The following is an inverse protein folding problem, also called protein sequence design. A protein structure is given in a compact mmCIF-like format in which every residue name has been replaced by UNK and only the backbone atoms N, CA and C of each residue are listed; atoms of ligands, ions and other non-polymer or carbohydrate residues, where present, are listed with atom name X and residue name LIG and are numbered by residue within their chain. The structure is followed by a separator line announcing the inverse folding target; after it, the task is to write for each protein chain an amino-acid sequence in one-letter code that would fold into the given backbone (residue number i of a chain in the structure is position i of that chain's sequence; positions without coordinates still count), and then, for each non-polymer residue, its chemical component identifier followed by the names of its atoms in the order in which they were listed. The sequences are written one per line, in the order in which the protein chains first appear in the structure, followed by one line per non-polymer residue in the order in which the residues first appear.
data_IF_537359183468
#
_entry.id   IF_537359183468
#
_cell.length_a   1.000
_cell.length_b   1.000
_cell.length_c   1.000
_cell.angle_alpha   90.00
_cell.angle_beta   90.00
_cell.angle_gamma   90.00
#
_symmetry.space_group_name_H-M   'P 1'
#
loop_
_entity.id
_entity.type
_entity.pdbx_description
1 polymer ?
#
# COMPACT_ATOMS: atom_id res chain seq x y z
N UNK A 1 0.88 9.75 18.87
CA UNK A 1 0.22 9.67 17.63
C UNK A 1 1.28 8.97 16.90
N UNK A 2 1.09 7.92 16.20
CA UNK A 2 1.84 7.20 15.27
C UNK A 2 2.97 7.75 14.73
N UNK A 3 4.33 7.21 14.15
CA UNK A 3 4.68 8.14 12.83
C UNK A 3 4.57 7.14 11.80
N UNK A 4 5.11 7.47 10.35
CA UNK A 4 4.63 6.63 9.70
C UNK A 4 5.80 7.13 8.73
N UNK A 5 6.63 5.97 8.43
CA UNK A 5 7.98 6.55 7.58
C UNK A 5 7.03 6.37 5.91
N UNK A 6 7.67 6.86 5.28
CA UNK A 6 7.56 6.60 3.71
C UNK A 6 8.90 6.37 2.76
N UNK A 7 9.69 5.52 2.72
CA UNK A 7 10.65 4.93 2.52
C UNK A 7 11.30 5.57 1.48
N UNK A 8 10.61 5.40 0.35
CA UNK A 8 10.52 6.25 -1.37
C UNK A 8 11.19 7.74 -1.24
N UNK A 9 10.19 8.34 -0.19
CA UNK A 9 10.34 9.64 -0.15
C UNK A 9 10.99 9.88 0.78
N UNK A 10 11.69 9.06 1.87
CA UNK A 10 12.71 9.60 3.13
C UNK A 10 11.91 10.61 4.06
N UNK A 11 10.97 10.44 3.94
CA UNK A 11 9.54 11.46 5.06
C UNK A 11 9.10 10.62 5.72
N UNK A 12 8.95 11.24 7.25
CA UNK A 12 8.13 10.62 8.26
C UNK A 12 7.07 11.50 8.39
N UNK A 13 5.96 11.44 8.63
CA UNK A 13 5.02 12.16 9.07
C UNK A 13 4.02 11.38 10.40
N UNK A 14 4.06 12.42 11.17
CA UNK A 14 2.99 11.70 12.82
C UNK A 14 1.45 12.25 12.37
N UNK A 15 1.09 11.52 12.41
CA UNK A 15 -0.49 11.41 12.23
C UNK A 15 -1.26 10.94 13.69
N UNK A 16 -2.37 11.48 13.38
CA UNK A 16 -3.49 10.22 14.58
C UNK A 16 -3.45 8.74 14.27
N UNK A 17 -3.88 8.27 15.30
CA UNK A 17 -4.26 6.79 15.38
C UNK A 17 -5.74 6.85 14.68
N UNK A 18 -5.77 5.78 13.80
CA UNK A 18 -7.17 5.44 13.36
C UNK A 18 -6.91 5.78 11.75
N UNK A 19 -5.88 7.16 11.16
CA UNK A 19 -6.10 7.62 10.35
C UNK A 19 -5.82 6.76 9.12
N UNK A 20 -6.46 7.00 8.29
CA UNK A 20 -6.03 6.34 6.56
C UNK A 20 -5.08 6.85 5.98
N UNK A 21 -3.96 5.79 5.98
CA UNK A 21 -2.61 5.86 5.26
C UNK A 21 -2.74 6.34 3.86
N UNK A 22 -4.11 6.34 3.05
CA UNK A 22 -3.51 7.37 1.86
C UNK A 22 -4.11 8.48 2.04
N UNK A 23 -5.31 8.80 3.01
CA UNK A 23 -5.58 10.28 2.76
C UNK A 23 -4.60 10.89 3.65
N UNK A 24 -3.82 10.51 4.96
CA UNK A 24 -2.73 11.06 5.35
C UNK A 24 -1.17 11.73 3.92
N UNK A 25 -0.66 10.20 3.71
CA UNK A 25 -0.06 10.08 2.80
C UNK A 25 -0.20 11.60 1.73
N UNK A 26 -1.52 11.85 1.18
CA UNK A 26 -1.73 12.61 0.18
C UNK A 26 -1.87 13.89 0.41
N UNK A 27 -2.27 14.23 1.85
CA UNK A 27 -2.10 15.58 2.91
C UNK A 27 -0.78 15.92 2.94
N UNK A 28 0.23 15.28 3.55
CA UNK A 28 1.54 15.22 3.19
C UNK A 28 2.27 15.71 1.70
N UNK A 29 2.09 15.77 0.76
CA UNK A 29 2.13 15.66 -0.36
C UNK A 29 2.93 14.79 -1.01
N UNK A 30 2.60 13.26 -0.49
CA UNK A 30 3.24 11.83 -0.89
C UNK A 30 2.29 11.37 -2.22
N UNK A 31 2.69 11.20 -2.98
CA UNK A 31 2.02 10.12 -4.51
C UNK A 31 2.13 9.22 -3.62
N UNK A 32 0.55 8.71 -3.89
CA UNK A 32 -0.06 6.91 -4.03
C UNK A 32 0.05 6.59 -4.70
N UNK A 33 -0.18 7.30 -6.22
CA UNK A 33 -0.42 6.40 -7.66
C UNK A 33 1.08 6.42 -8.93
N UNK A 34 0.94 5.82 -9.48
CA UNK A 34 2.00 6.35 -10.34
C UNK A 34 1.35 5.63 -11.93
N UNK A 35 1.72 6.35 -12.82
CA UNK A 35 1.62 6.58 -14.34
C UNK A 35 0.42 7.52 -14.57
N UNK A 36 -0.78 6.48 -14.94
CA UNK A 36 -2.00 6.91 -15.47
C UNK A 36 -3.22 6.73 -13.98
N UNK A 37 -2.55 5.92 -13.06
CA UNK A 37 -3.16 5.97 -12.01
C UNK A 37 -3.47 7.20 -10.93
N UNK A 38 -2.30 8.23 -11.29
CA UNK A 38 -2.36 10.00 -10.53
C UNK A 38 -3.45 10.71 -11.05
N UNK A 39 -3.94 9.90 -12.30
CA UNK A 39 -5.25 10.77 -12.90
C UNK A 39 -6.56 9.94 -12.37
N UNK A 40 -6.34 8.49 -13.27
CA UNK A 40 -7.57 7.25 -13.02
C UNK A 40 -7.33 6.43 -12.58
N UNK A 41 -7.58 6.91 -10.70
CA UNK A 41 -7.75 6.20 -9.47
C UNK A 41 -9.11 5.64 -9.39
N UNK A 42 -9.49 4.89 -8.71
CA UNK A 42 -10.41 4.40 -7.71
C UNK A 42 -11.35 5.34 -6.26
N UNK A 43 -10.37 6.56 -6.36
CA UNK A 43 -10.31 7.61 -5.26
C UNK A 43 -10.67 6.92 -4.03
N UNK A 44 -9.93 5.88 -3.81
CA UNK A 44 -10.13 5.29 -2.92
C UNK A 44 -11.00 4.02 -1.89
N UNK A 45 -12.06 4.01 -2.71
CA UNK A 45 -13.44 2.87 -3.03
C UNK A 45 -12.61 1.15 -3.06
N UNK A 46 -11.14 1.33 -2.92
CA UNK A 46 -10.88 0.04 -3.10
C UNK A 46 -10.79 -0.77 -3.70
N UNK A 47 -10.81 -0.47 -5.42
CA UNK A 47 -11.53 -0.99 -6.38
C UNK A 47 -9.95 -1.18 -7.91
N UNK A 48 -9.50 -0.16 -7.68
CA UNK A 48 -8.22 -0.39 -9.05
C UNK A 48 -6.94 -0.71 -8.35
N UNK A 49 -6.88 -1.05 -6.80
CA UNK A 49 -5.64 -1.60 -6.44
C UNK A 49 -4.35 -0.64 -6.65
N UNK A 50 -4.59 0.23 -7.48
CA UNK A 50 -2.61 0.69 -7.43
C UNK A 50 -2.56 2.00 -6.72
N UNK A 51 -3.42 2.29 -5.20
CA UNK A 51 -2.84 2.50 -4.53
C UNK A 51 -2.08 1.35 -3.26
N UNK A 52 -1.27 0.55 -3.66
CA UNK A 52 -1.09 -0.54 -3.19
C UNK A 52 0.21 0.01 -2.73
N UNK A 53 0.83 -0.68 -1.61
CA UNK A 53 1.96 -0.22 -0.50
C UNK A 53 2.61 -1.83 0.06
N UNK A 54 3.83 -1.62 0.04
CA UNK A 54 4.20 -2.90 1.27
C UNK A 54 4.62 -2.59 2.30
N UNK A 55 4.38 -2.60 3.63
CA UNK A 55 4.48 -2.24 5.10
C UNK A 55 5.70 -3.39 5.17
N UNK A 56 7.02 -1.96 5.27
CA UNK A 56 8.09 -3.36 5.95
C UNK A 56 8.35 -3.21 7.22
N UNK A 57 7.93 -2.34 7.77
CA UNK A 57 7.55 -2.88 9.22
C UNK A 57 6.74 -2.36 10.27
N UNK A 58 5.90 -2.88 11.26
CA UNK A 58 4.66 -2.76 11.89
C UNK A 58 3.56 -3.11 11.16
N UNK A 59 3.76 -3.99 10.73
CA UNK A 59 2.28 -4.83 10.03
C UNK A 59 1.38 -4.98 11.13
N UNK A 60 1.71 -5.41 12.08
CA UNK A 60 0.86 -5.46 13.38
C UNK A 60 0.06 -4.19 13.61
N UNK A 61 0.38 -2.86 13.37
CA UNK A 61 0.32 -1.35 13.42
C UNK A 61 -0.40 -1.35 12.32
N UNK A 62 -0.81 -1.47 11.21
CA UNK A 62 -1.56 -1.68 10.01
C UNK A 62 -3.16 -2.74 10.19
N UNK A 63 -4.00 -1.87 10.45
CA UNK A 63 -5.12 -2.32 10.15
C UNK A 63 -5.75 -2.64 8.68
N UNK A 64 -5.59 -3.79 8.45
CA UNK A 64 -6.22 -3.60 6.40
C UNK A 64 -7.33 -4.55 6.29
N UNK A 65 -7.77 -4.65 5.47
CA UNK A 65 -9.60 -5.41 5.33
C UNK A 65 -8.55 -6.74 4.32
N UNK A 66 -8.34 -7.76 5.13
CA UNK A 66 -7.70 -8.76 4.50
C UNK A 66 -8.59 -9.63 3.45
N UNK A 67 -9.90 -9.84 3.72
CA UNK A 67 -11.11 -10.37 2.68
C UNK A 67 -10.93 -9.80 1.56
N UNK A 68 -11.50 -8.55 1.75
CA UNK A 68 -11.29 -7.57 0.26
C UNK A 68 -10.28 -7.79 -0.57
N UNK A 69 -9.40 -7.76 0.14
CA UNK A 69 -8.27 -7.70 -0.65
C UNK A 69 -7.80 -9.06 -1.37
N UNK A 70 -8.49 -10.51 -0.80
CA UNK A 70 -8.38 -11.63 -1.40
C UNK A 70 -9.78 -11.82 -2.56
N UNK A 71 -10.84 -10.44 -2.20
CA UNK A 71 -11.30 -10.31 -3.22
C UNK A 71 -11.20 -9.59 -4.72
N UNK A 72 -10.31 -8.56 -4.87
CA UNK A 72 -9.69 -8.20 -5.67
C UNK A 72 -8.53 -8.75 -6.40
N UNK A 73 -8.08 -9.70 -5.66
CA UNK A 73 -7.11 -10.74 -6.14
C UNK A 73 -7.82 -11.52 -6.82
N UNK A 74 -9.13 -12.11 -6.60
CA UNK A 74 -9.62 -12.72 -7.83
C UNK A 74 -10.08 -12.11 -9.04
N UNK A 75 -10.41 -10.92 -8.73
CA UNK A 75 -11.20 -10.02 -9.77
C UNK A 75 -10.18 -8.95 -10.61
N UNK A 76 -8.93 -8.74 -10.58
CA UNK A 76 -8.04 -8.22 -11.13
C UNK A 76 -6.94 -9.08 -12.01
N UNK A 77 -6.47 -9.47 -12.89
CA UNK A 77 -5.47 -10.08 -13.22
C UNK A 77 -3.98 -9.91 -13.27
N UNK A 78 -3.96 -8.60 -13.37
CA UNK A 78 -3.00 -7.79 -12.90
C UNK A 78 -2.35 -8.12 -11.31
N UNK A 79 -3.02 -7.70 -10.88
CA UNK A 79 -2.88 -7.10 -9.04
C UNK A 79 -2.27 -8.72 -8.79
N UNK A 80 -2.54 -10.48 -8.99
CA UNK A 80 -1.54 -11.53 -8.24
C UNK A 80 -0.08 -11.01 -8.75
N UNK A 81 0.37 -10.77 -9.88
CA UNK A 81 1.73 -10.41 -10.14
C UNK A 81 2.07 -9.03 -8.85
N UNK A 82 1.97 -8.46 -9.33
CA UNK A 82 2.36 -7.25 -8.38
C UNK A 82 2.52 -7.95 -6.45
N UNK A 83 2.04 -8.95 -6.26
CA UNK A 83 1.77 -9.14 -5.21
C UNK A 83 2.64 -10.72 -5.03
N UNK A 84 3.48 -11.25 -5.53
CA UNK A 84 4.05 -12.38 -5.80
C UNK A 84 5.59 -11.78 -5.21
N UNK A 85 5.60 -12.20 -3.82
CA UNK A 85 6.93 -12.44 -3.55
C UNK A 85 6.74 -11.27 -2.28
N UNK A 86 5.53 -10.29 -1.93
CA UNK A 86 5.25 -9.42 -1.27
C UNK A 86 3.68 -9.72 -0.86
N UNK A 87 3.58 -10.85 -0.42
CA UNK A 87 2.08 -11.91 -0.02
C UNK A 87 1.96 -11.53 1.34
N UNK A 88 2.24 -11.18 2.07
CA UNK A 88 2.18 -10.79 3.46
C UNK A 88 2.29 -9.22 3.94
N UNK A 89 3.09 -8.46 2.85
CA UNK A 89 3.93 -6.99 3.11
C UNK A 89 2.71 -6.36 2.33
N UNK A 90 2.28 -6.89 1.32
CA UNK A 90 1.75 -5.90 0.54
C UNK A 90 0.19 -5.60 0.88
N UNK A 91 -0.46 -4.18 1.10
CA UNK A 91 -1.90 -3.95 1.47
C UNK A 91 -2.37 -2.97 0.68
N UNK A 92 -3.19 -2.61 0.98
CA UNK A 92 -4.33 -1.45 -0.01
C UNK A 92 -4.04 0.02 0.95
N UNK A 93 -3.39 0.85 0.69
CA UNK A 93 -3.34 2.39 1.83
C UNK A 93 -4.59 2.92 1.53
N UNK A 94 -5.25 2.80 0.56
CA UNK A 94 -6.80 3.21 0.62
C UNK A 94 -7.64 2.73 2.11
N UNK A 95 -7.49 1.42 2.29
CA UNK A 95 -8.61 0.18 3.27
C UNK A 95 -7.16 0.22 4.32
N UNK A 96 -6.22 0.61 4.71
CA UNK A 96 -5.60 0.37 5.46
C UNK A 96 -5.50 2.18 7.00
N UNK A 97 -5.86 1.77 7.95
CA UNK A 97 -5.16 2.23 9.11
C UNK A 97 -4.13 2.66 9.76
N UNK A 98 -3.81 3.57 10.49
CA UNK A 98 -2.51 3.20 11.05
C UNK A 98 -2.97 3.49 12.50
N UNK A 99 -2.47 2.47 12.94
CA UNK A 99 -2.71 1.99 14.78
C UNK A 99 -1.68 2.05 15.50
N UNK A 100 -0.39 2.33 14.89
CA UNK A 100 0.97 2.43 15.41
C UNK A 100 2.21 2.55 14.40
N UNK A 101 3.08 2.62 15.00
CA UNK A 101 4.14 3.24 14.20
C UNK A 101 4.93 2.25 13.20
N UNK A 102 5.15 2.57 12.26
CA UNK A 102 4.94 1.85 10.35
C UNK A 102 5.85 2.41 9.89
N UNK A 103 6.80 1.55 8.81
CA UNK A 103 7.57 2.14 7.89
C UNK A 103 6.55 1.46 6.44
N UNK A 104 6.57 2.19 5.49
CA UNK A 104 6.20 1.79 4.09
C UNK A 104 6.68 2.39 3.06
N UNK A 105 6.52 1.35 2.16
CA UNK A 105 6.83 1.47 0.91
C UNK A 105 5.83 1.95 0.00
N UNK A 106 5.93 3.19 -0.77
CA UNK A 106 5.23 3.49 -1.89
C UNK A 106 5.22 3.09 -3.10
N UNK A 107 4.21 2.85 -3.94
CA UNK A 107 3.91 2.38 -5.13
C UNK A 107 5.16 1.66 -5.33
N UNK A 108 5.01 -0.32 -5.17
CA UNK A 108 6.18 -0.57 -4.82
C UNK A 108 6.40 -1.26 -6.42
N UNK A 109 7.07 -1.54 -6.86
CA UNK A 109 7.69 -2.07 -8.48
C UNK A 109 6.43 -3.33 -8.47
N UNK A 110 6.07 -3.89 -9.75
CA UNK A 110 5.91 -5.01 -10.01
C UNK A 110 6.37 -6.00 -10.44
N UNK A 111 6.39 -7.09 -9.55
CA UNK A 111 7.28 -8.60 -10.41
C UNK A 111 6.95 -8.63 -11.34
N UNK A 112 6.99 -8.44 -12.59
CA UNK A 112 6.42 -9.28 -14.17
C UNK A 112 7.73 -10.50 -14.46
N UNK A 113 8.66 -10.29 -13.42
CA UNK A 113 9.62 -11.64 -13.93
C UNK A 113 10.13 -12.50 -12.71
N UNK A 114 9.46 -12.90 -11.61
CA UNK A 114 9.66 -13.31 -10.58
C UNK A 114 10.53 -13.92 -9.88
N UNK A 115 11.54 -13.46 -9.67
CA UNK A 115 13.15 -12.84 -9.39
C UNK A 115 13.16 -14.08 -8.42
N UNK A 116 12.38 -15.19 -7.73
CA UNK A 116 12.00 -16.46 -7.58
C UNK A 116 11.94 -17.20 -8.29
N UNK A 117 12.81 -17.75 -9.23
CA UNK A 117 12.18 -18.77 -10.18
C UNK A 117 13.48 -19.51 -10.22
N UNK A 118 14.63 -19.11 -10.05
CA UNK A 118 15.91 -19.47 -10.18
C UNK A 118 16.80 -19.22 -8.87
N UNK A 119 16.77 -19.30 -8.07
CA UNK A 119 17.43 -19.11 -6.55
C UNK A 119 17.53 -20.72 -6.22
#
# INVERSE_FOLDING_TARGET
MPTVTFIKQKKQVEVPEGSNLRQEALKNGIEMHAGIHQYANCFGNGLCASCRVNVKKGMENVRRKTWWEYILFALNPIWPFARIGHEEEMTLACQSKIMGDCEVETTPDMNWHGEKFWG
#
